data_IF_653045909270
#
_entry.id   IF_653045909270
#
_cell.length_a   1.000
_cell.length_b   1.000
_cell.length_c   1.000
_cell.angle_alpha   90.00
_cell.angle_beta   90.00
_cell.angle_gamma   90.00
#
_symmetry.space_group_name_H-M   'P 1'
#
loop_
_entity.id
_entity.type
_entity.pdbx_description
1 polymer ?
#
# COMPACT_ATOMS: atom_id res chain seq x y z
N UNK A 1 1.86 26.76 -12.62
CA UNK A 1 3.84 26.41 -12.79
C UNK A 1 3.75 25.85 -14.30
N UNK A 2 4.74 26.83 -15.27
CA UNK A 2 5.52 26.09 -16.71
C UNK A 2 6.48 25.86 -16.70
N UNK A 3 6.76 25.18 -17.56
CA UNK A 3 7.88 24.54 -17.58
C UNK A 3 7.49 24.92 -19.27
N UNK A 4 8.99 25.74 -19.91
CA UNK A 4 9.22 26.24 -21.53
C UNK A 4 7.61 26.41 -21.95
N UNK A 5 7.05 27.64 -20.88
CA UNK A 5 6.08 28.13 -21.30
C UNK A 5 4.76 27.72 -21.64
N UNK A 6 4.49 26.08 -21.74
CA UNK A 6 3.27 25.08 -21.23
C UNK A 6 2.66 24.91 -20.14
N UNK A 7 1.76 25.54 -19.75
CA UNK A 7 1.02 24.89 -18.53
C UNK A 7 1.18 23.08 -18.76
N UNK A 8 1.64 22.92 -16.96
CA UNK A 8 1.58 21.48 -16.93
C UNK A 8 0.35 21.72 -16.41
N UNK A 9 -0.83 20.41 -17.24
CA UNK A 9 -1.83 19.91 -16.96
C UNK A 9 -1.47 18.92 -15.82
N UNK A 10 -2.10 19.18 -14.55
CA UNK A 10 -2.16 18.56 -13.27
C UNK A 10 -3.05 17.05 -13.93
N UNK A 11 -2.45 16.06 -13.61
CA UNK A 11 -3.46 14.66 -14.02
C UNK A 11 -4.68 15.00 -12.67
N UNK A 12 -6.18 14.76 -12.87
CA UNK A 12 -7.15 14.61 -11.32
C UNK A 12 -6.05 13.61 -10.86
N UNK A 13 -6.43 13.63 -9.56
CA UNK A 13 -5.76 12.80 -8.35
C UNK A 13 -6.82 11.25 -8.52
N UNK A 14 -5.93 10.53 -8.84
CA UNK A 14 -6.43 8.83 -8.52
C UNK A 14 -5.87 7.90 -7.82
N UNK A 15 -6.88 6.79 -7.08
CA UNK A 15 -6.40 6.26 -6.38
C UNK A 15 -7.08 4.67 -6.24
N UNK A 16 -6.27 3.92 -6.81
CA UNK A 16 -6.47 2.11 -7.14
C UNK A 16 -6.08 1.32 -5.95
N UNK A 17 -7.15 0.75 -5.39
CA UNK A 17 -6.55 -1.02 -5.36
C UNK A 17 -6.45 -1.78 -6.32
N UNK A 18 -5.00 -2.08 -6.01
CA UNK A 18 -4.36 -3.67 -7.09
C UNK A 18 -4.48 -4.79 -6.19
N UNK A 19 -4.62 -6.16 -6.28
CA UNK A 19 -4.03 -6.85 -6.49
C UNK A 19 -2.87 -7.08 -6.64
N UNK A 20 -1.94 -7.16 -6.41
CA UNK A 20 -0.16 -7.38 -6.26
C UNK A 20 -0.42 -9.04 -6.66
N UNK A 21 0.15 -9.77 -7.58
CA UNK A 21 -0.05 -11.15 -7.66
C UNK A 21 1.40 -11.68 -7.14
N UNK A 22 1.56 -12.67 -6.72
CA UNK A 22 3.30 -13.33 -6.28
C UNK A 22 4.18 -13.29 -7.59
N UNK A 23 5.29 -13.32 -7.03
CA UNK A 23 6.16 -13.08 -8.49
C UNK A 23 6.74 -11.71 -9.04
N UNK A 24 6.22 -10.79 -8.76
CA UNK A 24 5.82 -9.88 -9.48
C UNK A 24 6.86 -8.67 -8.35
N UNK A 25 7.72 -7.24 -8.44
CA UNK A 25 8.44 -7.08 -7.52
C UNK A 25 7.65 -5.40 -7.48
N UNK A 26 7.74 -4.39 -6.38
CA UNK A 26 7.10 -3.46 -6.37
C UNK A 26 7.85 -1.85 -6.78
N UNK A 27 8.52 -1.47 -8.35
CA UNK A 27 8.86 -1.24 -8.72
C UNK A 27 8.93 -0.57 -10.22
N UNK A 28 9.38 0.66 -10.58
CA UNK A 28 8.80 1.03 -11.55
C UNK A 28 10.13 0.29 -12.62
N UNK A 29 11.08 0.09 -12.38
CA UNK A 29 12.21 -0.12 -13.14
C UNK A 29 13.04 -1.28 -11.72
N UNK A 30 13.48 -2.05 -12.36
CA UNK A 30 14.08 -3.44 -11.80
C UNK A 30 15.67 -3.86 -12.29
N UNK A 31 17.03 -3.66 -11.37
CA UNK A 31 18.07 -4.00 -12.52
C UNK A 31 18.43 -5.17 -13.13
N UNK A 32 17.67 -6.03 -11.88
CA UNK A 32 17.55 -8.02 -12.16
C UNK A 32 16.70 -8.11 -13.39
N UNK A 33 16.37 -7.03 -13.88
CA UNK A 33 15.32 -7.99 -15.11
C UNK A 33 14.23 -8.44 -14.53
N UNK A 34 13.58 -8.34 -13.18
CA UNK A 34 12.53 -9.12 -12.63
C UNK A 34 10.77 -8.67 -13.36
N UNK A 35 10.34 -9.08 -13.45
CA UNK A 35 8.95 -8.67 -13.51
C UNK A 35 8.52 -7.76 -12.71
N UNK A 36 7.88 -6.47 -13.11
CA UNK A 36 7.56 -5.57 -12.13
C UNK A 36 6.02 -5.29 -11.96
N UNK A 37 5.27 -4.81 -10.99
CA UNK A 37 3.72 -4.31 -10.81
C UNK A 37 3.17 -3.68 -12.28
N UNK A 38 4.15 -2.38 -13.09
CA UNK A 38 4.11 -1.99 -14.32
C UNK A 38 3.81 -2.43 -15.23
N UNK A 39 4.74 -4.23 -15.08
CA UNK A 39 4.52 -4.90 -16.60
C UNK A 39 2.88 -5.49 -16.50
N UNK A 40 2.21 -5.49 -15.13
CA UNK A 40 1.19 -6.27 -15.17
C UNK A 40 0.08 -5.21 -15.07
N UNK A 41 0.31 -3.56 -15.03
CA UNK A 41 -0.81 -2.83 -15.11
C UNK A 41 -0.95 -2.55 -16.44
N UNK A 42 -2.13 -1.75 -16.44
CA UNK A 42 -2.01 -1.23 -18.01
C UNK A 42 -2.00 -0.25 -17.60
N UNK A 43 -1.58 0.34 -18.97
CA UNK A 43 -0.26 1.68 -19.32
C UNK A 43 -0.81 3.19 -18.63
N UNK A 44 -2.43 3.11 -18.77
CA UNK A 44 -2.75 4.26 -18.20
C UNK A 44 -2.21 4.44 -16.38
N UNK A 45 -1.89 2.94 -15.71
CA UNK A 45 -2.23 3.04 -14.44
C UNK A 45 -0.69 3.29 -14.11
N UNK A 46 0.31 2.91 -15.27
CA UNK A 46 2.18 3.65 -15.47
C UNK A 46 2.28 4.85 -14.49
N UNK A 47 1.91 5.65 -14.57
CA UNK A 47 2.34 6.69 -14.21
C UNK A 47 1.66 6.98 -12.28
N UNK A 48 1.16 6.23 -11.80
CA UNK A 48 1.12 6.11 -10.44
C UNK A 48 2.21 5.31 -9.90
N UNK A 49 2.48 6.01 -8.62
CA UNK A 49 2.91 5.49 -7.93
C UNK A 49 2.39 4.51 -6.71
N UNK A 50 3.45 3.65 -5.81
CA UNK A 50 2.76 2.57 -4.62
C UNK A 50 3.16 3.66 -3.73
N UNK A 51 1.85 2.82 -2.92
CA UNK A 51 1.85 3.44 -1.53
C UNK A 51 2.72 2.44 -0.65
N UNK A 52 3.88 2.50 -0.21
CA UNK A 52 4.55 1.38 -0.15
C UNK A 52 4.83 0.95 -0.82
N UNK A 53 5.35 -0.72 -0.29
CA UNK A 53 5.55 -1.99 -0.90
C UNK A 53 5.19 -3.62 -0.17
N UNK A 54 5.13 -3.80 -1.34
CA UNK A 54 4.89 -5.27 -1.11
C UNK A 54 6.39 -6.30 -1.60
N UNK A 55 6.81 -7.35 -1.12
CA UNK A 55 8.04 -8.07 -1.72
C UNK A 55 7.46 -9.10 -2.76
N UNK A 56 8.31 -9.58 -3.58
CA UNK A 56 8.02 -10.60 -4.68
C UNK A 56 7.53 -11.44 -4.07
N UNK A 57 7.53 -12.30 -3.00
CA UNK A 57 7.22 -13.34 -2.79
C UNK A 57 5.70 -13.35 -2.02
N UNK A 58 5.55 -11.85 -1.53
CA UNK A 58 3.64 -11.41 -0.87
C UNK A 58 2.98 -10.94 -1.98
N UNK A 59 1.48 -11.15 -1.79
CA UNK A 59 0.40 -11.11 -2.68
C UNK A 59 -0.25 -9.57 -2.15
N UNK A 60 -0.94 -9.71 -2.32
CA UNK A 60 -2.62 -8.92 -1.95
C UNK A 60 -2.60 -7.73 -2.12
N UNK A 61 -3.55 -6.89 -1.30
CA UNK A 61 -3.57 -5.27 -1.47
C UNK A 61 -2.89 -4.30 -1.55
N UNK A 62 -2.34 -3.90 -2.76
CA UNK A 62 -1.12 -2.27 -2.65
C UNK A 62 -2.52 -1.42 -3.42
N UNK A 63 -2.04 -0.36 -2.99
CA UNK A 63 -2.15 0.94 -3.39
C UNK A 63 -1.41 1.62 -4.12
N UNK A 64 -1.91 2.18 -5.32
CA UNK A 64 -1.61 3.00 -6.36
C UNK A 64 -2.00 4.28 -6.55
N UNK A 65 -1.32 5.78 -6.55
CA UNK A 65 -1.72 7.01 -6.25
C UNK A 65 -0.49 7.78 -7.39
N UNK A 66 -1.60 9.07 -7.71
CA UNK A 66 -0.74 10.18 -8.10
C UNK A 66 -0.75 11.35 -7.11
N UNK A 67 -1.48 10.73 -5.86
CA UNK A 67 -1.18 11.97 -5.12
C UNK A 67 0.11 11.84 -3.91
N UNK A 68 0.66 12.75 -3.73
CA UNK A 68 1.98 12.46 -2.59
C UNK A 68 1.52 12.56 -1.22
N UNK A 69 0.10 13.60 -1.07
CA UNK A 69 -0.39 14.14 0.23
C UNK A 69 -0.48 12.24 0.36
N UNK A 70 -1.13 11.83 -0.29
CA UNK A 70 -1.92 10.66 0.20
C UNK A 70 -1.03 9.44 0.48
N UNK A 71 -0.15 9.67 -0.76
CA UNK A 71 1.07 8.07 -0.10
C UNK A 71 1.99 8.44 1.09
N UNK A 72 2.08 9.91 1.00
CA UNK A 72 2.92 10.16 2.41
C UNK A 72 2.17 10.12 3.79
N UNK A 73 0.70 10.35 3.68
CA UNK A 73 -0.06 9.92 5.20
C UNK A 73 -0.03 8.81 5.02
N UNK A 74 -0.15 7.74 4.80
CA UNK A 74 -0.82 6.28 4.59
C UNK A 74 0.83 5.84 5.29
N UNK A 75 1.80 5.61 4.23
CA UNK A 75 2.94 5.12 4.89
C UNK A 75 4.23 6.41 5.90
N UNK A 76 3.62 6.84 6.38
CA UNK A 76 3.95 7.86 7.69
C UNK A 76 3.77 6.58 9.01
N UNK A 77 5.12 6.32 9.59
CA UNK A 77 4.98 5.45 11.19
C UNK A 77 3.74 5.58 11.93
N UNK A 78 3.89 7.08 11.96
CA UNK A 78 3.38 8.27 13.20
C UNK A 78 2.00 8.07 13.02
N UNK A 79 1.27 7.76 11.64
CA UNK A 79 -0.54 7.64 11.67
C UNK A 79 -0.46 5.96 11.73
N UNK A 80 0.53 5.35 12.45
CA UNK A 80 0.13 3.93 12.41
C UNK A 80 -1.14 3.64 11.96
N UNK A 81 -1.24 3.22 10.59
CA UNK A 81 -2.13 3.09 9.31
C UNK A 81 -2.15 1.38 9.56
N UNK A 82 -2.96 0.87 10.17
CA UNK A 82 -2.99 -0.87 9.94
C UNK A 82 -3.37 -1.67 8.93
N UNK A 83 -2.28 -2.68 8.83
CA UNK A 83 -2.23 -3.69 7.66
C UNK A 83 -2.34 -4.69 7.84
N UNK A 84 -3.37 -5.44 7.30
CA UNK A 84 -3.89 -6.84 7.98
C UNK A 84 -2.95 -7.71 6.74
N UNK A 85 -2.84 -9.05 7.33
CA UNK A 85 -1.90 -9.87 6.65
C UNK A 85 -2.87 -11.36 6.62
N UNK A 86 -2.98 -12.24 5.76
CA UNK A 86 -3.23 -13.71 6.28
C UNK A 86 -1.61 -14.28 5.90
N UNK A 87 -1.36 -15.04 6.76
CA UNK A 87 -0.46 -15.55 6.96
C UNK A 87 -0.58 -16.85 7.32
N UNK A 88 0.73 -17.94 6.29
CA UNK A 88 0.74 -18.75 6.77
C UNK A 88 2.58 -19.55 7.62
N UNK A 89 2.26 -20.18 8.23
CA UNK A 89 3.79 -20.81 8.88
C UNK A 89 3.91 -21.94 8.61
N UNK A 90 5.13 -22.43 8.78
CA UNK A 90 5.53 -23.89 8.94
C UNK A 90 5.56 -24.46 10.36
N UNK A 91 5.06 -25.59 10.48
CA UNK A 91 4.57 -26.12 11.64
C UNK A 91 3.53 -25.53 12.38
N UNK A 92 3.28 -25.84 13.85
CA UNK A 92 2.06 -25.61 15.02
C UNK A 92 2.82 -24.19 15.88
N UNK A 93 2.02 -23.26 15.76
CA UNK A 93 1.87 -22.03 16.02
C UNK A 93 1.26 -22.09 17.42
N UNK A 94 1.82 -22.04 18.80
CA UNK A 94 1.60 -22.34 19.56
C UNK A 94 0.96 -20.87 20.74
N UNK A 95 0.40 -20.93 21.42
CA UNK A 95 -0.29 -19.67 22.00
C UNK A 95 0.55 -18.50 22.61
N UNK A 96 2.04 -19.21 23.19
CA UNK A 96 2.94 -18.34 23.55
C UNK A 96 3.73 -17.80 22.83
N UNK A 97 4.15 -18.81 21.47
CA UNK A 97 4.39 -17.86 20.28
C UNK A 97 3.63 -17.08 19.78
N UNK A 98 2.16 -16.96 19.86
CA UNK A 98 1.33 -15.54 19.24
C UNK A 98 1.52 -14.62 20.26
N UNK A 99 1.98 -14.80 21.51
CA UNK A 99 2.07 -13.93 22.85
C UNK A 99 3.04 -13.52 22.44
N UNK A 100 4.31 -14.29 22.23
CA UNK A 100 5.60 -13.41 21.47
C UNK A 100 5.47 -12.41 20.85
N UNK A 101 4.84 -12.80 19.97
CA UNK A 101 4.96 -12.07 18.39
C UNK A 101 4.14 -10.94 18.38
N UNK A 102 3.25 -10.77 19.38
CA UNK A 102 2.63 -9.50 20.34
C UNK A 102 3.63 -8.52 21.56
N UNK A 103 4.43 -9.34 22.18
CA UNK A 103 5.88 -8.67 22.96
C UNK A 103 6.74 -8.13 21.97
N UNK A 104 6.86 -8.55 21.40
CA UNK A 104 8.08 -8.53 19.77
C UNK A 104 9.04 -9.29 20.04
N UNK A 105 9.77 -9.37 19.58
CA UNK A 105 11.29 -10.04 19.32
C UNK A 105 12.56 -9.07 18.64
N UNK A 106 13.94 -8.89 18.95
CA UNK A 106 15.16 -8.83 18.72
C UNK A 106 15.16 -9.47 17.60
N UNK A 107 15.58 -8.85 16.40
CA UNK A 107 16.26 -9.29 15.24
C UNK A 107 17.29 -8.41 14.98
N UNK A 108 18.34 -8.33 14.72
CA UNK A 108 19.84 -7.77 14.39
C UNK A 108 19.80 -6.63 14.68
N UNK A 109 19.05 -6.55 15.99
CA UNK A 109 19.27 -4.71 16.85
C UNK A 109 17.83 -4.19 16.34
N UNK A 110 17.34 -4.55 15.54
CA UNK A 110 15.31 -4.27 15.52
C UNK A 110 14.62 -4.44 16.46
N UNK A 111 13.51 -3.87 17.28
CA UNK A 111 12.51 -4.60 18.15
C UNK A 111 11.31 -4.81 16.84
N UNK A 112 11.41 -5.95 16.31
CA UNK A 112 9.76 -6.39 15.29
C UNK A 112 8.74 -7.27 16.43
N UNK A 113 7.59 -6.06 16.04
CA UNK A 113 6.27 -7.05 16.79
C UNK A 113 4.80 -6.65 15.66
N UNK A 114 4.26 -7.20 16.10
CA UNK A 114 2.61 -7.24 15.35
C UNK A 114 1.77 -6.64 16.10
N UNK A 115 0.99 -5.53 15.96
CA UNK A 115 -0.32 -4.84 16.73
C UNK A 115 -1.50 -6.02 17.40
N UNK A 116 -1.26 -6.76 16.68
CA UNK A 116 -2.31 -8.12 17.16
C UNK A 116 -2.06 -9.28 15.87
N UNK A 117 -2.25 -10.71 16.58
CA UNK A 117 -2.43 -11.80 16.16
C UNK A 117 -3.27 -12.89 16.14
N UNK A 118 -4.21 -13.25 15.14
CA UNK A 118 -5.07 -14.05 15.37
C UNK A 118 -4.57 -15.80 14.91
N UNK A 119 -4.67 -16.79 15.77
CA UNK A 119 -4.53 -18.29 14.85
C UNK A 119 -5.81 -18.53 14.16
N UNK A 120 -5.73 -18.42 13.36
CA UNK A 120 -7.23 -19.17 12.74
C UNK A 120 -7.35 -20.41 12.77
N UNK A 121 -6.35 -21.67 12.27
CA UNK A 121 -6.06 -23.07 12.15
C UNK A 121 -4.49 -22.61 12.44
N UNK A 122 -4.37 -24.34 13.60
CA UNK A 122 -3.12 -24.64 13.36
C UNK A 122 -3.02 -26.18 13.36
N UNK A 123 -1.91 -26.73 12.93
CA UNK A 123 -1.45 -28.51 13.22
C UNK A 123 -0.11 -28.70 12.60
N UNK A 124 0.34 -29.74 13.33
CA UNK A 124 1.27 -29.86 13.05
C UNK A 124 2.34 -29.99 11.85
N UNK A 125 1.82 -29.61 10.81
CA UNK A 125 2.65 -29.44 9.36
C UNK A 125 2.15 -27.89 8.87
N UNK A 126 1.34 -27.08 9.28
CA UNK A 126 1.10 -25.58 9.02
C UNK A 126 -0.06 -24.95 9.52
N UNK A 127 0.69 -23.62 10.33
CA UNK A 127 -0.27 -22.80 10.81
C UNK A 127 -1.12 -21.82 10.14
N UNK A 128 -2.31 -21.19 9.92
CA UNK A 128 -2.92 -20.26 9.19
C UNK A 128 -3.23 -19.00 10.52
N UNK A 129 -2.68 -17.72 10.29
CA UNK A 129 -2.75 -16.31 11.31
C UNK A 129 -3.61 -15.69 10.76
N UNK A 130 -3.84 -14.21 11.33
CA UNK A 130 -4.58 -13.04 10.64
C UNK A 130 -3.11 -12.43 11.53
N UNK A 131 -2.45 -11.46 10.96
CA UNK A 131 -2.02 -10.82 11.67
C UNK A 131 -1.43 -8.88 11.35
N UNK A 132 -1.91 -8.35 11.94
CA UNK A 132 -1.87 -6.49 11.78
C UNK A 132 -0.43 -5.98 12.26
N UNK A 133 -0.29 -5.32 11.05
CA UNK A 133 0.80 -4.15 11.78
C UNK A 133 0.48 -3.12 11.35
N UNK A 134 1.34 -1.93 12.44
CA UNK A 134 1.03 -0.52 12.05
C UNK A 134 1.88 -0.30 11.82
N UNK A 135 3.12 -0.52 11.31
CA UNK A 135 4.47 -0.12 10.78
C UNK A 135 4.98 -0.92 9.66
N UNK A 136 6.02 -0.96 8.81
CA UNK A 136 6.24 -1.27 7.67
C UNK A 136 7.87 -1.32 7.87
N UNK A 137 8.46 -2.22 9.00
CA UNK A 137 10.05 -2.48 8.39
C UNK A 137 9.76 -3.32 7.34
N UNK A 138 11.26 -3.55 7.14
CA UNK A 138 11.74 -4.41 6.00
C UNK A 138 11.46 -6.10 6.09
N UNK A 139 10.77 -6.79 5.59
CA UNK A 139 10.01 -8.02 5.90
C UNK A 139 9.77 -8.62 6.69
N UNK A 140 9.37 -7.20 7.63
CA UNK A 140 9.25 -7.55 8.97
C UNK A 140 8.26 -8.83 9.77
N UNK A 141 7.00 -9.24 8.67
CA UNK A 141 6.62 -10.70 9.37
C UNK A 141 7.41 -11.51 8.91
N UNK A 142 7.96 -11.48 8.11
CA UNK A 142 9.39 -12.75 7.68
C UNK A 142 10.21 -13.11 8.83
N UNK A 143 10.36 -12.06 8.87
CA UNK A 143 11.78 -12.13 10.20
C UNK A 143 11.47 -12.21 11.59
N UNK A 144 9.96 -11.24 12.16
CA UNK A 144 9.46 -11.83 12.65
C UNK A 144 9.09 -13.59 13.72
N UNK A 145 8.59 -13.73 12.46
CA UNK A 145 8.20 -15.81 12.75
C UNK A 145 9.39 -16.22 12.26
N UNK A 146 10.35 -15.62 11.50
CA UNK A 146 11.65 -16.80 11.89
C UNK A 146 12.18 -16.41 12.55
N UNK A 147 12.24 -15.61 13.58
CA UNK A 147 13.30 -15.20 14.90
C UNK A 147 12.03 -16.27 16.18
N UNK A 148 10.25 -16.11 15.84
CA UNK A 148 10.14 -17.23 16.78
C UNK A 148 10.17 -18.91 16.26
N UNK A 149 10.72 -19.30 15.30
CA UNK A 149 11.27 -20.56 15.16
C UNK A 149 10.39 -21.07 13.55
N UNK A 150 9.59 -19.92 13.21
CA UNK A 150 8.36 -20.66 11.96
C UNK A 150 8.91 -19.94 10.93
N UNK A 151 9.30 -20.75 9.48
CA UNK A 151 9.01 -20.05 8.35
C UNK A 151 7.89 -19.47 7.34
N UNK A 152 7.73 -18.46 7.20
CA UNK A 152 6.30 -18.00 6.49
C UNK A 152 6.69 -18.57 4.89
N UNK A 153 5.74 -19.13 4.70
CA UNK A 153 5.60 -19.99 3.24
C UNK A 153 4.23 -18.81 2.44
N UNK A 154 3.20 -18.42 3.09
CA UNK A 154 2.35 -17.67 2.27
C UNK A 154 2.30 -16.34 2.79
N UNK A 155 2.01 -15.42 2.29
CA UNK A 155 2.01 -14.06 3.17
C UNK A 155 1.19 -12.95 1.61
N UNK A 156 -0.60 -12.58 2.30
CA UNK A 156 -1.08 -12.24 1.30
C UNK A 156 -1.87 -10.73 2.52
N UNK A 157 -1.23 -9.32 1.94
CA UNK A 157 -2.09 -8.77 2.92
C UNK A 157 -3.12 -8.42 1.61
N UNK A 158 -4.55 -8.45 3.20
CA UNK A 158 -5.61 -7.95 2.52
C UNK A 158 -6.89 -7.44 2.94
N UNK A 159 -5.96 -6.06 3.73
CA UNK A 159 -6.30 -4.36 4.32
C UNK A 159 -5.16 -3.75 4.44
N UNK A 160 -5.36 -2.52 4.02
CA UNK A 160 -4.63 -1.35 4.47
C UNK A 160 -5.34 -0.39 4.86
N UNK A 161 -5.62 0.42 6.20
CA UNK A 161 -6.46 1.17 6.15
C UNK A 161 -7.07 0.69 6.25
N UNK A 162 -8.36 1.45 6.02
CA UNK A 162 -9.90 1.55 6.18
C UNK A 162 -9.90 0.38 4.39
N UNK A 163 -9.15 0.29 3.32
CA UNK A 163 -8.96 -0.10 2.37
C UNK A 163 -9.21 -1.88 2.19
N UNK A 164 -10.18 -2.53 1.94
CA UNK A 164 -10.26 -4.32 1.58
C UNK A 164 -9.99 -5.18 0.51
N UNK A 165 -9.15 -6.16 0.03
CA UNK A 165 -9.10 -6.27 -0.99
C UNK A 165 -10.48 -7.10 -1.19
N UNK A 166 -11.02 -7.14 -0.90
CA UNK A 166 -12.27 -7.92 -1.04
C UNK A 166 -12.21 -9.13 -2.19
N UNK A 167 -13.14 -9.22 -3.03
CA UNK A 167 -13.20 -10.06 -4.20
C UNK A 167 -12.02 -9.49 -5.25
N UNK A 168 -11.58 -9.17 -5.29
CA UNK A 168 -10.26 -8.56 -6.15
C UNK A 168 -9.32 -9.31 -6.51
N UNK A 169 -9.41 -10.33 -8.18
CA UNK A 169 -8.58 -11.35 -8.55
C UNK A 169 -7.26 -10.91 -8.44
N UNK A 170 -6.31 -11.85 -8.12
CA UNK A 170 -4.52 -11.52 -8.73
C UNK A 170 -4.67 -10.97 -9.84
N UNK A 171 -3.98 -9.84 -10.32
CA UNK A 171 -3.56 -8.44 -11.07
C UNK A 171 -4.61 -7.59 -11.29
N UNK A 172 -5.98 -7.67 -10.80
CA UNK A 172 -7.16 -6.70 -11.27
C UNK A 172 -6.61 -5.67 -9.83
N UNK A 173 -7.29 -4.84 -10.39
CA UNK A 173 -7.71 -3.12 -10.09
C UNK A 173 -8.86 -2.62 -10.44
N UNK A 174 -8.71 -2.14 -8.75
CA UNK A 174 -10.59 -1.15 -8.87
C UNK A 174 -9.89 0.21 -8.57
N UNK A 175 -10.52 1.26 -9.23
CA UNK A 175 -10.42 2.85 -8.86
C UNK A 175 -11.62 3.46 -7.82
N UNK A 176 -10.79 4.15 -6.61
CA UNK A 176 -11.90 4.71 -5.81
C UNK A 176 -12.06 5.78 -5.83
N UNK A 177 -13.05 6.93 -6.10
CA UNK A 177 -13.11 8.02 -5.80
C UNK A 177 -12.49 8.69 -4.74
N UNK A 178 -12.28 9.61 -5.54
CA UNK A 178 -10.94 10.26 -4.09
C UNK A 178 -11.43 11.02 -2.87
N UNK A 179 -12.71 11.62 -3.11
CA UNK A 179 -13.95 12.05 -2.19
C UNK A 179 -13.84 11.26 -1.46
N UNK A 180 -14.00 9.80 -1.89
CA UNK A 180 -14.38 8.66 -1.03
C UNK A 180 -12.95 8.09 -0.56
N UNK A 181 -12.10 8.35 -0.73
CA UNK A 181 -10.96 7.63 -0.30
C UNK A 181 -10.89 8.61 1.15
N UNK A 182 -10.82 10.38 0.88
CA UNK A 182 -10.40 11.39 1.78
C UNK A 182 -11.36 11.13 3.06
N UNK A 183 -12.52 10.73 2.70
CA UNK A 183 -13.84 10.93 3.40
C UNK A 183 -13.32 9.16 4.70
N UNK A 184 -12.91 8.17 4.21
CA UNK A 184 -12.52 6.95 4.95
C UNK A 184 -11.50 7.49 5.88
N UNK A 185 -10.44 8.26 5.25
CA UNK A 185 -9.28 8.59 5.90
C UNK A 185 -9.27 9.79 6.66
N UNK A 186 -10.29 10.17 7.14
CA UNK A 186 -10.50 11.80 7.95
C UNK A 186 -10.00 12.88 7.73
N UNK A 187 -9.62 13.04 5.68
CA UNK A 187 -8.69 13.88 5.66
C UNK A 187 -9.88 15.12 4.87
N UNK A 188 -9.37 15.90 5.00
CA UNK A 188 -10.18 17.38 4.40
C UNK A 188 -10.07 16.95 3.19
N UNK A 189 -11.08 17.59 2.24
CA UNK A 189 -11.50 17.97 0.56
C UNK A 189 -10.03 17.72 -0.13
N UNK A 190 -10.10 16.87 -1.06
CA UNK A 190 -8.86 17.81 -2.55
C UNK A 190 -9.04 19.17 -2.69
N UNK A 191 -7.96 20.20 -2.72
CA UNK A 191 -7.85 21.22 -2.82
C UNK A 191 -8.04 21.17 -4.41
N UNK A 192 -9.55 21.85 -4.87
CA UNK A 192 -9.40 21.78 -6.57
C UNK A 192 -8.19 23.03 -6.95
N UNK A 193 -7.65 22.76 -7.65
CA UNK A 193 -6.80 23.36 -8.52
C UNK A 193 -7.64 24.79 -8.78
N UNK A 194 -7.35 25.64 -8.13
CA UNK A 194 -8.24 27.14 -8.70
C UNK A 194 -8.05 26.96 -10.48
N UNK A 195 -9.10 26.89 -10.89
CA UNK A 195 -9.03 27.27 -12.22
C UNK A 195 -8.51 28.51 -12.75
N UNK A 196 -7.60 29.14 -12.99
CA UNK A 196 -7.16 30.34 -13.12
C UNK A 196 -8.49 31.18 -14.26
N UNK A 197 -9.38 31.94 -13.28
CA UNK A 197 -10.36 32.57 -13.85
C UNK A 197 -10.00 33.41 -14.90
N UNK A 198 -9.82 33.28 -16.19
CA UNK A 198 -9.63 33.97 -17.62
C UNK A 198 -10.38 35.49 -17.13
N UNK A 199 -8.86 36.21 -17.04
CA UNK A 199 -9.07 37.66 -17.06
C UNK A 199 -10.55 38.00 -17.93
N UNK A 200 -11.74 39.08 -17.63
CA UNK A 200 -12.43 39.25 -18.97
C UNK A 200 -11.98 40.48 -19.61
N UNK A 201 -11.48 40.22 -21.39
CA UNK A 201 -10.88 40.65 -22.03
C UNK A 201 -11.40 42.36 -22.05
N UNK A 202 -10.97 43.26 -21.25
CA UNK A 202 -10.41 44.34 -21.75
C UNK A 202 -10.90 45.19 -23.32
N UNK A 203 -11.96 45.22 -23.52
CA UNK A 203 -12.03 45.24 -25.14
C UNK A 203 -11.78 46.84 -25.05
N UNK A 204 -10.96 47.52 -25.68
CA UNK A 204 -10.61 48.83 -26.12
C UNK A 204 -11.81 49.61 -26.07
N UNK A 205 -11.80 50.55 -25.38
CA UNK A 205 -12.45 52.17 -25.39
C UNK A 205 -11.84 53.19 -26.46
N UNK A 206 -10.77 53.00 -27.35
CA UNK A 206 -10.63 53.75 -28.66
C UNK A 206 -11.94 54.00 -29.78
N UNK A 207 -12.50 55.01 -29.55
CA UNK A 207 -13.30 55.92 -30.71
C UNK A 207 -13.74 57.42 -30.45
N UNK A 208 -13.78 58.22 -31.13
CA UNK A 208 -12.91 59.09 -31.61
C UNK A 208 -12.52 60.64 -31.40
#
# INVERSE_FOLDING_TARGET
VTIDDRPIQQRPPQFILFHKPKGVVTTHQDEKGRKTIFDVLPPELKSLHAVGRLDQATSGLLLLTNDSTLSSFLTDPKQQVPRLYLVTVRGEVSDETGRAALDGVDDQGERLHCASVTIQKRSGRESHLAVTLTEGKNREIRRLFKALGHEVTRLRRIQYGPFTLGDLQPGAWRELPIEAVRTQLQLPPAHRARVPQAKPDLLDKRAP
#
